data_IF_523076693498
#
_entry.id   IF_523076693498
#
_cell.length_a   1.000
_cell.length_b   1.000
_cell.length_c   1.000
_cell.angle_alpha   90.00
_cell.angle_beta   90.00
_cell.angle_gamma   90.00
#
_symmetry.space_group_name_H-M   'P 1'
#
loop_
_entity.id
_entity.type
_entity.pdbx_description
1 polymer ?
#
# COMPACT_ATOMS: atom_id res chain seq x y z
N UNK A 1 8.95 -5.49 -8.22
CA UNK A 1 8.14 -4.92 -7.11
C UNK A 1 8.34 -6.45 -5.79
N UNK A 2 8.88 -6.15 -5.29
CA UNK A 2 9.41 -7.46 -4.16
C UNK A 2 8.60 -7.51 -2.72
N UNK A 3 7.96 -5.86 -2.56
CA UNK A 3 7.13 -5.79 -1.62
C UNK A 3 5.98 -6.04 -1.19
N UNK A 4 5.59 -6.04 -1.88
CA UNK A 4 3.91 -6.42 -1.99
C UNK A 4 3.57 -8.25 -2.27
N UNK A 5 4.69 -8.59 -3.07
CA UNK A 5 4.95 -10.01 -2.98
C UNK A 5 5.05 -10.38 -1.86
N UNK A 6 6.47 -10.17 -1.00
CA UNK A 6 6.89 -10.44 0.01
C UNK A 6 6.12 -10.36 1.11
N UNK A 7 5.19 -9.40 1.51
CA UNK A 7 4.33 -9.15 2.38
C UNK A 7 2.83 -9.85 2.34
N UNK A 8 2.45 -10.13 1.09
CA UNK A 8 1.28 -10.98 0.87
C UNK A 8 1.71 -12.12 1.22
N UNK A 9 2.90 -12.59 1.05
CA UNK A 9 3.45 -14.24 1.38
C UNK A 9 3.65 -14.29 3.00
N UNK A 10 4.74 -13.22 3.67
CA UNK A 10 3.90 -13.33 5.13
C UNK A 10 2.97 -12.84 5.84
N UNK A 11 1.76 -12.15 5.49
CA UNK A 11 0.46 -11.93 5.55
C UNK A 11 -0.07 -13.74 5.64
N UNK A 12 0.02 -14.56 4.66
CA UNK A 12 -0.31 -15.87 4.45
C UNK A 12 0.46 -16.54 5.23
N UNK A 13 2.06 -16.73 5.29
CA UNK A 13 2.86 -17.48 6.53
C UNK A 13 2.79 -17.19 7.82
N UNK A 14 2.11 -16.04 8.06
CA UNK A 14 1.73 -15.46 10.06
C UNK A 14 0.16 -15.89 9.98
N UNK A 15 -0.61 -16.34 9.67
CA UNK A 15 -2.03 -17.04 10.01
C UNK A 15 -1.37 -18.18 10.98
N UNK A 16 -2.36 -17.91 12.42
CA UNK A 16 -2.43 -18.54 13.06
C UNK A 16 -2.23 -19.98 13.26
N UNK A 17 -1.47 -21.10 13.35
CA UNK A 17 -1.88 -22.98 12.91
C UNK A 17 -3.01 -23.04 13.29
N UNK A 18 -2.88 -23.03 14.95
CA UNK A 18 -4.53 -23.07 15.75
C UNK A 18 -5.69 -22.80 14.42
N UNK A 19 -5.64 -21.44 14.31
CA UNK A 19 -6.92 -21.44 13.09
C UNK A 19 -7.14 -22.14 12.19
N UNK A 20 -6.10 -22.43 11.57
CA UNK A 20 -5.92 -23.90 9.99
C UNK A 20 -6.02 -24.92 10.97
N UNK A 21 -6.08 -25.35 11.88
CA UNK A 21 -6.01 -26.71 12.33
C UNK A 21 -7.25 -26.78 12.86
N UNK A 22 -8.35 -25.88 13.51
CA UNK A 22 -10.08 -25.83 14.05
C UNK A 22 -10.19 -25.78 12.61
N UNK A 23 -9.94 -25.25 11.14
CA UNK A 23 -10.50 -25.38 10.21
C UNK A 23 -10.42 -26.60 10.03
N UNK A 24 -9.42 -27.47 9.93
CA UNK A 24 -9.07 -28.49 9.58
C UNK A 24 -10.20 -29.73 10.34
N UNK A 25 -10.60 -29.61 11.90
CA UNK A 25 -11.43 -30.00 12.17
C UNK A 25 -12.42 -29.96 12.22
N UNK A 26 -12.94 -28.99 11.95
CA UNK A 26 -14.46 -28.43 11.04
C UNK A 26 -14.73 -29.38 10.16
N UNK A 27 -13.86 -29.76 9.05
CA UNK A 27 -13.42 -30.48 7.64
C UNK A 27 -13.61 -29.22 7.01
N UNK A 28 -13.63 -28.42 6.73
CA UNK A 28 -12.91 -27.39 5.65
C UNK A 28 -12.27 -27.80 5.24
N UNK A 29 -12.83 -27.76 3.37
CA UNK A 29 -11.71 -27.68 2.24
C UNK A 29 -10.76 -26.49 2.31
N UNK A 30 -9.65 -26.92 1.70
CA UNK A 30 -8.66 -25.78 1.37
C UNK A 30 -8.99 -24.71 0.92
N UNK A 31 -9.41 -24.50 0.10
CA UNK A 31 -10.84 -23.41 -0.39
C UNK A 31 -10.98 -22.30 0.29
N UNK A 32 -12.02 -23.20 1.10
CA UNK A 32 -12.67 -22.54 2.00
C UNK A 32 -12.13 -22.19 3.20
N UNK A 33 -11.08 -22.70 3.56
CA UNK A 33 -10.00 -22.25 4.75
C UNK A 33 -9.28 -21.01 3.77
N UNK A 34 -8.61 -21.27 3.08
CA UNK A 34 -8.39 -20.10 2.13
C UNK A 34 -9.23 -18.85 2.42
N UNK A 35 -9.99 -18.53 1.52
CA UNK A 35 -11.04 -17.23 1.59
C UNK A 35 -11.79 -17.29 2.85
N UNK A 36 -12.26 -17.76 3.87
CA UNK A 36 -12.79 -17.81 4.90
C UNK A 36 -11.88 -17.65 6.10
N UNK A 37 -10.56 -18.25 6.47
CA UNK A 37 -9.55 -18.23 7.01
C UNK A 37 -8.51 -17.35 7.21
N UNK A 38 -7.81 -17.74 6.35
CA UNK A 38 -6.26 -17.19 6.09
C UNK A 38 -6.20 -15.75 5.10
N UNK A 39 -7.67 -15.64 4.47
CA UNK A 39 -7.59 -14.13 3.63
C UNK A 39 -7.95 -13.12 4.37
N UNK A 40 -8.98 -13.05 5.48
CA UNK A 40 -9.36 -12.43 6.37
C UNK A 40 -8.40 -11.77 7.37
N UNK A 41 -7.25 -13.00 8.10
CA UNK A 41 -6.72 -13.05 9.00
C UNK A 41 -5.02 -12.67 8.33
N UNK A 42 -5.01 -12.69 7.43
CA UNK A 42 -3.84 -12.14 6.92
C UNK A 42 -3.93 -10.73 5.80
N UNK A 43 -5.52 -10.40 5.71
CA UNK A 43 -6.01 -9.01 5.18
C UNK A 43 -5.14 -7.57 5.77
N UNK A 44 -4.86 -7.38 7.58
CA UNK A 44 -4.17 -6.45 7.77
C UNK A 44 -2.76 -6.15 7.11
N UNK A 45 -2.22 -7.56 6.96
CA UNK A 45 -0.53 -7.14 6.88
C UNK A 45 -0.50 -7.34 4.80
N UNK A 46 -1.69 -7.67 4.04
CA UNK A 46 -1.37 -7.47 2.96
C UNK A 46 -1.87 -6.11 2.78
N UNK A 47 -2.41 -5.57 3.24
CA UNK A 47 -2.87 -3.75 3.00
C UNK A 47 -1.74 -3.05 3.91
N UNK A 48 -1.12 -3.58 4.75
CA UNK A 48 0.23 -2.85 4.96
C UNK A 48 1.14 -3.39 3.90
N UNK A 49 1.77 -4.00 3.28
CA UNK A 49 1.97 -4.06 1.67
C UNK A 49 1.25 -3.45 0.58
N UNK A 50 0.61 -3.26 0.70
CA UNK A 50 0.08 -2.13 -0.79
C UNK A 50 0.38 -0.48 0.16
N UNK A 51 -0.06 -0.58 1.12
CA UNK A 51 0.87 1.29 2.03
C UNK A 51 1.97 1.31 1.18
N UNK A 52 2.59 0.10 1.50
CA UNK A 52 3.82 0.12 1.26
C UNK A 52 4.48 0.62 -0.42
N UNK A 53 3.39 -0.34 -1.08
CA UNK A 53 3.58 -0.20 -2.72
C UNK A 53 3.18 1.36 -3.35
N UNK A 54 1.86 1.96 -2.45
CA UNK A 54 1.43 3.18 -3.11
C UNK A 54 2.80 4.25 -2.19
N UNK A 55 3.66 4.07 -1.74
CA UNK A 55 4.14 5.28 -1.25
C UNK A 55 5.41 5.31 -1.97
N UNK A 56 5.96 3.64 -2.21
CA UNK A 56 6.88 3.78 -3.44
C UNK A 56 6.57 3.99 -4.72
N UNK A 57 5.47 4.00 -5.02
CA UNK A 57 4.92 3.97 -6.24
C UNK A 57 4.70 5.61 -6.44
N UNK A 58 4.54 6.52 -5.63
CA UNK A 58 4.49 7.74 -5.56
C UNK A 58 5.67 8.45 -5.08
N UNK A 59 6.29 7.47 -5.00
CA UNK A 59 8.61 7.99 -5.15
C UNK A 59 8.66 8.25 -6.48
N UNK A 60 8.31 7.55 -7.04
CA UNK A 60 8.56 6.71 -8.44
C UNK A 60 7.80 8.06 -9.54
N UNK A 61 6.46 8.46 -9.07
CA UNK A 61 5.69 9.58 -10.11
C UNK A 61 7.07 10.76 -10.28
N UNK A 62 7.59 11.07 -9.25
CA UNK A 62 8.55 12.16 -9.40
C UNK A 62 9.60 12.43 -9.97
N UNK A 63 10.14 10.76 -10.20
CA UNK A 63 11.14 10.69 -10.65
C UNK A 63 10.82 10.55 -12.46
N UNK A 64 9.74 9.39 -12.83
CA UNK A 64 8.74 9.81 -14.03
C UNK A 64 8.88 11.12 -15.02
N UNK A 65 7.99 11.56 -14.09
CA UNK A 65 8.11 13.34 -14.48
C UNK A 65 9.56 13.91 -15.12
N UNK A 66 10.50 13.28 -14.48
CA UNK A 66 11.79 13.65 -15.32
C UNK A 66 12.11 13.47 -16.82
N UNK A 67 11.92 12.22 -16.70
CA UNK A 67 12.11 11.57 -18.35
C UNK A 67 11.10 12.15 -19.29
N UNK A 68 9.87 12.89 -18.86
CA UNK A 68 9.20 13.47 -19.41
C UNK A 68 7.64 12.70 -19.18
N UNK A 69 7.55 11.62 -18.61
CA UNK A 69 6.08 11.06 -18.58
C UNK A 69 5.15 12.23 -18.14
N UNK A 70 3.97 12.44 -18.77
CA UNK A 70 2.74 13.42 -18.32
C UNK A 70 2.31 13.01 -17.12
N UNK A 71 2.02 13.99 -16.20
CA UNK A 71 1.32 14.20 -15.08
C UNK A 71 1.51 15.24 -14.40
N UNK A 72 1.01 14.54 -12.91
CA UNK A 72 1.24 15.11 -11.61
C UNK A 72 2.69 15.87 -11.69
N UNK A 73 3.72 15.35 -12.07
CA UNK A 73 4.85 15.45 -12.06
C UNK A 73 5.80 16.46 -12.70
N UNK A 74 4.41 16.92 -13.43
CA UNK A 74 5.44 17.87 -15.02
C UNK A 74 5.59 18.95 -13.98
N UNK A 75 4.54 19.65 -13.40
CA UNK A 75 4.83 20.79 -12.63
C UNK A 75 5.99 21.29 -11.83
N UNK A 76 6.53 19.80 -10.88
CA UNK A 76 7.38 19.86 -10.17
C UNK A 76 8.57 19.92 -10.61
N UNK A 77 8.72 19.15 -11.97
CA UNK A 77 9.87 19.68 -13.14
C UNK A 77 10.20 20.90 -13.56
N UNK A 78 8.91 21.47 -13.95
CA UNK A 78 9.03 22.41 -14.55
C UNK A 78 9.85 23.23 -12.77
N UNK A 79 8.88 23.57 -12.09
CA UNK A 79 9.69 24.24 -11.09
C UNK A 79 11.37 23.74 -10.67
N UNK A 80 11.46 22.73 -10.92
CA UNK A 80 12.93 22.54 -10.07
C UNK A 80 13.98 23.07 -11.91
N UNK A 81 13.27 22.97 -12.96
CA UNK A 81 13.95 23.54 -14.23
C UNK A 81 14.07 25.06 -14.25
N UNK A 82 13.28 26.02 -13.78
CA UNK A 82 13.11 27.41 -13.54
C UNK A 82 13.73 27.60 -12.05
N UNK A 83 14.18 27.12 -11.26
CA UNK A 83 14.27 27.65 -9.65
C UNK A 83 13.06 28.38 -9.42
N UNK A 84 11.85 28.56 -9.49
CA UNK A 84 10.56 29.32 -9.04
C UNK A 84 10.54 28.37 -7.78
N UNK A 85 10.91 28.16 -6.81
CA UNK A 85 10.28 27.56 -5.66
C UNK A 85 9.15 27.72 -5.48
N UNK A 86 8.06 29.07 -5.73
CA UNK A 86 6.80 28.86 -5.22
C UNK A 86 6.29 28.40 -6.36
N UNK A 87 6.39 27.99 -7.51
CA UNK A 87 5.54 26.91 -8.36
C UNK A 87 5.73 25.38 -8.13
N UNK A 88 7.39 25.36 -7.10
CA UNK A 88 7.42 23.60 -6.83
C UNK A 88 6.66 23.55 -5.57
N UNK A 89 6.58 24.52 -4.34
CA UNK A 89 6.18 24.55 -3.37
C UNK A 89 4.33 24.03 -3.32
N UNK A 90 3.86 24.97 -4.59
CA UNK A 90 2.58 24.61 -5.04
C UNK A 90 2.11 23.16 -5.76
N UNK A 91 3.33 22.64 -6.36
CA UNK A 91 3.19 21.38 -6.90
C UNK A 91 3.92 20.25 -6.21
N UNK A 92 4.47 20.65 -5.27
CA UNK A 92 4.73 19.67 -3.90
C UNK A 92 3.92 19.51 -3.05
N UNK A 93 3.18 20.34 -2.83
CA UNK A 93 1.96 20.64 -1.99
C UNK A 93 0.56 19.99 -2.66
N UNK A 94 0.63 20.07 -3.40
CA UNK A 94 -0.41 19.10 -4.04
C UNK A 94 -0.10 17.40 -4.32
N UNK A 95 0.95 17.15 -4.61
CA UNK A 95 1.51 15.61 -4.12
C UNK A 95 1.45 14.87 -3.06
N UNK A 96 2.02 15.96 -1.93
CA UNK A 96 1.79 15.25 -1.15
C UNK A 96 0.42 15.06 -0.10
N UNK A 97 -0.54 15.87 -0.23
CA UNK A 97 -1.75 16.02 0.11
C UNK A 97 -3.08 14.92 -0.77
N UNK A 98 -2.43 14.29 -2.01
CA UNK A 98 -2.81 13.40 -2.68
C UNK A 98 -2.04 12.09 -1.63
N UNK A 99 -0.80 11.77 -1.90
CA UNK A 99 -0.40 10.89 -0.88
C UNK A 99 -0.64 10.32 0.65
N UNK A 100 -1.10 11.74 1.28
CA UNK A 100 -1.86 11.75 2.43
C UNK A 100 -3.57 10.89 2.32
N UNK A 101 -3.85 11.46 1.14
CA UNK A 101 -5.46 10.80 0.50
C UNK A 101 -5.57 9.66 0.83
N UNK A 102 -4.75 9.29 -0.21
CA UNK A 102 -4.50 7.53 -0.81
C UNK A 102 -4.06 6.85 0.77
N UNK A 103 -3.02 7.62 1.25
CA UNK A 103 -2.47 6.22 2.71
C UNK A 103 -4.05 6.33 3.77
N UNK A 104 -4.76 7.56 3.64
CA UNK A 104 -5.77 7.91 4.37
C UNK A 104 -6.68 6.67 3.99
N UNK A 105 -6.90 6.46 2.67
CA UNK A 105 -8.22 5.41 1.92
C UNK A 105 -7.75 3.90 1.86
N UNK A 106 -6.32 3.42 1.98
CA UNK A 106 -5.79 2.88 1.88
C UNK A 106 -5.58 2.05 3.12
N UNK A 107 -5.40 2.69 4.16
CA UNK A 107 -5.65 2.09 5.73
C UNK A 107 -6.56 1.50 6.05
N UNK A 108 -7.24 0.30 6.35
CA UNK A 108 -8.44 0.34 6.77
C UNK A 108 -8.61 1.05 7.98
N UNK A 109 -9.72 1.15 8.82
CA UNK A 109 -9.80 1.68 10.11
C UNK A 109 -8.86 1.03 11.16
N UNK A 110 -7.68 1.32 11.66
CA UNK A 110 -7.60 0.96 13.10
C UNK A 110 -8.18 0.83 13.86
N UNK A 111 -9.11 -0.26 14.14
CA UNK A 111 -9.98 -0.32 14.79
C UNK A 111 -9.83 -1.66 15.16
N UNK A 112 -8.55 -2.43 15.56
CA UNK A 112 -7.96 -3.59 16.01
C UNK A 112 -6.87 -3.27 17.16
N UNK A 113 -6.85 -2.09 17.17
CA UNK A 113 -5.37 -2.06 18.58
C UNK A 113 -6.35 -1.75 19.82
N UNK A 114 -7.49 -2.73 20.06
CA UNK A 114 -8.45 -2.18 21.62
C UNK A 114 -7.44 -3.40 22.54
N UNK A 115 -6.71 -2.70 23.40
CA UNK A 115 -5.87 -3.65 24.41
C UNK A 115 -6.71 -4.72 25.25
#
# INVERSE_FOLDING_TARGET
LPAPIRLTQLGISSVPTALLEAGRAFGATPMQLLWKVELPSAAPTILAGITQCIMLSLSMVVIAALVGAGGLGVPVVRALNTVQVGMGFEAGFVIVLLAIVLDRISRPADKAAAP
#
